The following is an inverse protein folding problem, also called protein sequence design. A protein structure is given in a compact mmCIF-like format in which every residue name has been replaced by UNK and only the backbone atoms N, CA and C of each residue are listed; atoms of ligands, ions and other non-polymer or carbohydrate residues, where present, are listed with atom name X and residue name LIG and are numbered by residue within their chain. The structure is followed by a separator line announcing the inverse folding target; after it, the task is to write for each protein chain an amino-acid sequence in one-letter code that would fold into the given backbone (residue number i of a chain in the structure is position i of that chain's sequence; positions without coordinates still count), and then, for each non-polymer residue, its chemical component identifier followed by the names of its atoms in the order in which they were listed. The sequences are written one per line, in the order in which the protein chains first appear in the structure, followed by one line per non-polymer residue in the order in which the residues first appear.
data_IF_544107043532
#
_entry.id   IF_544107043532
#
_cell.length_a   1.000
_cell.length_b   1.000
_cell.length_c   1.000
_cell.angle_alpha   90.00
_cell.angle_beta   90.00
_cell.angle_gamma   90.00
#
_symmetry.space_group_name_H-M   'P 1'
#
loop_
_entity.id
_entity.type
_entity.pdbx_description
1 polymer ?
#
# COMPACT_ATOMS: atom_id res chain seq x y z
N UNK A 1 -10.89 -18.12 -5.93
CA UNK A 1 -10.81 -17.05 -6.39
C UNK A 1 -9.71 -16.37 -5.46
N UNK A 2 -8.50 -15.48 -5.73
CA UNK A 2 -7.54 -14.37 -5.24
C UNK A 2 -8.17 -13.78 -4.48
N UNK A 3 -7.84 -13.39 -3.21
CA UNK A 3 -8.31 -12.07 -2.26
C UNK A 3 -7.44 -10.94 -2.80
N UNK A 4 -8.45 -9.52 -3.31
CA UNK A 4 -7.66 -8.19 -3.88
C UNK A 4 -6.60 -8.12 -2.53
N UNK A 5 -5.11 -7.71 -2.44
CA UNK A 5 -4.73 -6.37 -1.46
C UNK A 5 -3.47 -5.75 -2.57
N UNK A 6 -3.89 -4.40 -2.12
CA UNK A 6 -3.43 -3.27 -2.59
C UNK A 6 -2.17 -2.56 -1.70
N UNK A 7 -1.01 -2.67 -2.18
CA UNK A 7 0.04 -2.25 -1.76
C UNK A 7 0.32 -0.51 -2.15
N UNK A 8 -0.18 0.42 -0.90
CA UNK A 8 0.38 1.45 -1.66
C UNK A 8 1.45 1.95 -1.11
N UNK A 9 2.52 2.92 -1.79
CA UNK A 9 3.65 3.32 -1.67
C UNK A 9 3.95 4.91 -2.50
N UNK A 10 5.31 5.07 -1.87
CA UNK A 10 5.78 6.29 -2.36
C UNK A 10 7.55 6.19 -2.77
N UNK A 11 7.92 4.96 -3.08
CA UNK A 11 9.56 5.04 -2.95
C UNK A 11 10.68 5.11 -1.97
N UNK A 12 9.49 5.43 -0.73
CA UNK A 12 10.52 5.80 0.41
C UNK A 12 11.81 4.17 1.32
N UNK A 13 12.59 4.43 1.43
CA UNK A 13 13.49 3.20 2.36
C UNK A 13 12.78 2.55 2.73
N UNK A 14 11.85 2.69 3.80
CA UNK A 14 10.72 1.41 4.59
C UNK A 14 9.73 1.29 3.43
N UNK A 15 9.48 1.74 2.54
CA UNK A 15 8.35 1.12 1.39
C UNK A 15 9.04 -0.22 0.41
N UNK A 16 10.57 -0.12 0.13
CA UNK A 16 11.48 -1.14 -0.49
C UNK A 16 11.61 -2.72 0.61
N UNK A 17 10.99 -1.77 2.27
CA UNK A 17 11.99 -2.74 3.26
C UNK A 17 9.68 -3.59 3.14
N UNK A 18 8.92 -2.98 3.39
CA UNK A 18 7.80 -3.25 3.34
C UNK A 18 7.16 -3.93 2.11
N UNK A 19 8.17 -3.62 1.33
CA UNK A 19 7.51 -4.49 0.56
C UNK A 19 8.10 -5.96 0.48
N UNK A 20 9.35 -5.97 0.17
CA UNK A 20 10.04 -7.53 0.52
C UNK A 20 9.29 -8.20 1.64
N UNK A 21 9.62 -7.45 2.63
CA UNK A 21 9.09 -8.09 4.01
C UNK A 21 7.70 -8.61 4.36
N UNK A 22 6.73 -8.22 3.82
CA UNK A 22 5.17 -8.10 4.59
C UNK A 22 4.48 -8.41 2.86
N UNK A 23 4.61 -7.52 1.92
CA UNK A 23 3.95 -7.79 0.50
C UNK A 23 3.86 -8.62 -0.47
N UNK A 24 5.45 -8.90 -0.09
CA UNK A 24 5.79 -10.67 -0.59
C UNK A 24 5.95 -11.85 0.07
N UNK A 25 5.42 -11.33 1.47
CA UNK A 25 5.37 -12.87 2.34
C UNK A 25 3.61 -13.20 2.31
N UNK A 26 3.10 -12.07 1.84
CA UNK A 26 1.32 -12.63 1.49
C UNK A 26 1.38 -13.93 0.55
N UNK A 27 0.68 -14.79 0.64
CA UNK A 27 0.67 -16.34 -0.02
C UNK A 27 -0.51 -16.01 -1.37
N UNK A 28 0.74 -16.57 -2.43
CA UNK A 28 0.30 -15.37 -3.57
C UNK A 28 -0.64 -16.70 -4.14
N UNK A 29 -0.91 -17.84 -3.79
CA UNK A 29 -2.35 -18.55 -4.10
C UNK A 29 -3.81 -17.94 -3.54
N UNK A 30 -3.53 -17.01 -2.51
CA UNK A 30 -4.43 -16.91 -1.68
C UNK A 30 -4.43 -14.99 -1.88
N UNK A 31 -4.09 -14.24 -1.87
CA UNK A 31 -3.45 -13.25 -2.74
C UNK A 31 -3.07 -12.90 -3.93
N UNK A 32 -3.90 -11.53 -4.50
CA UNK A 32 -3.54 -10.97 -5.62
C UNK A 32 -2.99 -9.80 -5.04
N UNK A 33 -1.60 -9.43 -5.40
CA UNK A 33 -1.23 -7.98 -4.52
C UNK A 33 -1.18 -7.10 -5.68
N UNK A 34 -1.71 -6.04 -5.75
CA UNK A 34 -1.50 -4.63 -6.59
C UNK A 34 -0.31 -4.04 -5.65
N UNK A 35 0.53 -3.38 -6.41
CA UNK A 35 1.58 -2.62 -5.97
C UNK A 35 1.05 -1.25 -7.07
N UNK A 36 1.14 0.20 -5.94
CA UNK A 36 0.63 1.56 -6.23
C UNK A 36 1.67 2.36 -5.99
N UNK A 37 2.21 3.05 -6.57
CA UNK A 37 2.87 3.94 -6.32
C UNK A 37 2.67 5.51 -6.85
N UNK A 38 2.51 5.77 -5.05
CA UNK A 38 1.49 7.02 -5.21
C UNK A 38 2.09 8.25 -5.41
N UNK A 39 3.66 8.13 -5.49
CA UNK A 39 4.43 9.56 -5.70
C UNK A 39 4.43 9.46 -7.61
N UNK A 40 4.12 8.55 -8.28
CA UNK A 40 3.74 8.49 -9.73
C UNK A 40 2.48 8.91 -10.25
N UNK A 41 1.68 8.00 -9.57
CA UNK A 41 0.09 7.80 -9.94
C UNK A 41 -0.14 8.56 -8.83
N UNK A 42 -0.80 10.13 -8.99
CA UNK A 42 -1.22 11.29 -8.15
C UNK A 42 -2.84 10.79 -7.98
N UNK A 43 -2.84 10.26 -9.26
CA UNK A 43 -4.77 10.44 -9.05
C UNK A 43 -5.16 9.20 -8.27
N UNK A 44 -4.03 8.35 -7.77
CA UNK A 44 -4.90 7.28 -6.98
C UNK A 44 -4.65 7.53 -5.56
N UNK A 45 -4.07 8.85 -5.39
CA UNK A 45 -4.05 9.27 -3.70
C UNK A 45 -5.38 9.51 -2.67
N UNK A 46 -6.44 9.69 -4.09
CA UNK A 46 -7.86 10.17 -3.19
C UNK A 46 -8.65 8.47 -3.59
N UNK A 47 -8.32 7.60 -3.98
CA UNK A 47 -8.31 5.98 -4.00
C UNK A 47 -7.64 5.76 -3.05
N UNK A 48 -6.87 5.61 -2.61
CA UNK A 48 -6.28 5.44 -0.99
C UNK A 48 -6.87 6.44 0.14
N UNK A 49 -6.97 7.64 0.09
CA UNK A 49 -7.66 8.13 1.15
C UNK A 49 -8.95 7.54 1.27
N UNK A 50 -9.83 7.22 0.44
CA UNK A 50 -11.16 6.46 0.50
C UNK A 50 -10.84 4.99 0.79
N UNK A 51 -9.61 4.50 0.80
CA UNK A 51 -9.80 3.11 1.61
C UNK A 51 -9.10 3.39 2.48
N UNK A 52 -8.79 4.16 3.47
CA UNK A 52 -8.63 4.36 4.95
C UNK A 52 -6.97 4.59 4.48
N UNK A 53 -5.96 4.65 3.95
CA UNK A 53 -4.73 4.67 3.95
C UNK A 53 -5.12 6.30 4.10
N UNK A 54 -3.54 6.51 5.66
CA UNK A 54 -3.33 7.38 5.96
C UNK A 54 -2.02 7.91 5.74
N UNK A 55 -0.98 7.13 5.79
CA UNK A 55 0.28 6.54 5.58
C UNK A 55 0.70 5.78 4.56
N UNK A 56 2.01 5.93 3.91
CA UNK A 56 2.66 4.99 3.25
C UNK A 56 4.27 4.37 3.87
N UNK A 57 4.42 3.03 3.90
CA UNK A 57 4.03 2.33 2.85
C UNK A 57 2.41 1.52 3.73
N UNK A 58 1.50 0.97 3.04
CA UNK A 58 0.34 0.37 3.91
C UNK A 58 -0.57 -0.42 2.42
N UNK A 59 -0.51 -1.28 3.27
CA UNK A 59 -1.41 -2.56 2.29
C UNK A 59 -3.03 -2.33 3.12
N UNK A 60 -3.82 -2.37 1.71
CA UNK A 60 -5.05 -2.63 2.27
C UNK A 60 -6.14 -4.09 1.54
N UNK A 61 -6.25 -4.43 2.71
CA UNK A 61 -6.86 -5.97 2.25
C UNK A 61 -7.98 -6.22 3.33
N UNK A 62 -9.38 -6.93 2.68
CA UNK A 62 -10.31 -7.35 3.39
C UNK A 62 -11.03 -6.23 3.76
N UNK A 63 -10.92 -4.93 3.05
CA UNK A 63 -11.40 -3.95 3.57
C UNK A 63 -10.48 -2.79 4.77
N UNK A 64 -9.84 -3.31 5.12
CA UNK A 64 -8.79 -2.56 6.00
C UNK A 64 -7.21 -1.99 4.94
N UNK A 65 -7.15 -1.23 5.94
CA UNK A 65 -5.87 -0.49 5.59
C UNK A 65 -5.10 -0.95 7.05
N UNK A 66 -3.84 -1.39 6.59
CA UNK A 66 -2.63 -1.86 7.43
C UNK A 66 -1.88 -0.95 6.93
N UNK A 67 -0.89 0.50 7.83
CA UNK A 67 -0.11 0.81 7.65
C UNK A 67 1.13 0.53 8.69
N UNK A 68 2.19 0.44 7.55
CA UNK A 68 3.57 -0.64 8.03
C UNK A 68 4.72 0.31 8.20
N UNK A 69 5.30 0.21 9.62
CA UNK A 69 6.49 1.30 9.95
C UNK A 69 5.93 2.60 9.33
N UNK A 70 4.67 3.07 9.27
CA UNK A 70 4.68 4.55 9.12
C UNK A 70 6.05 5.44 8.03
N UNK A 71 5.99 5.60 6.97
CA UNK A 71 7.01 6.60 6.15
C UNK A 71 6.94 7.58 6.06
N UNK A 72 5.89 8.07 5.17
CA UNK A 72 5.04 9.51 4.76
C UNK A 72 3.64 8.89 5.11
N UNK A 73 3.07 10.54 5.62
CA UNK A 73 1.75 10.68 5.54
C UNK A 73 1.00 11.01 4.39
N UNK A 74 0.03 10.52 4.14
CA UNK A 74 -0.68 10.84 2.57
C UNK A 74 -1.06 12.15 2.12
N UNK A 75 -1.00 13.23 3.31
CA UNK A 75 -1.08 14.45 2.61
C UNK A 75 0.15 14.81 1.82
N UNK A 76 1.45 14.33 2.39
CA UNK A 76 2.20 14.70 1.98
C UNK A 76 2.84 14.72 0.29
N UNK A 77 1.62 13.35 -0.36
CA UNK A 77 1.28 12.93 -1.46
C UNK A 77 0.78 14.00 -2.47
N UNK A 78 -0.19 14.66 -2.01
CA UNK A 78 -1.03 15.52 -2.42
C UNK A 78 -0.29 16.50 -3.36
#
# INVERSE_FOLDING_TARGET
MKTKATFYHAGCPVCVAAENSVANALDPTKYDVEHVHLGTNKARVKEAEAAGVKSVPALVMNGAAFHINFGAGIDALK
#
